data_IF_859800253478
#
_entry.id   IF_859800253478
#
_cell.length_a   1.000
_cell.length_b   1.000
_cell.length_c   1.000
_cell.angle_alpha   90.00
_cell.angle_beta   90.00
_cell.angle_gamma   90.00
#
_symmetry.space_group_name_H-M   'P 1'
#
loop_
_entity.id
_entity.type
_entity.pdbx_description
1 polymer ?
#
# COMPACT_ATOMS: atom_id res chain seq x y z
N UNK A 1 7.98 -7.10 -17.20
CA UNK A 1 7.22 -5.89 -16.57
C UNK A 1 7.95 -4.62 -15.91
N UNK A 2 7.76 -3.93 -15.67
CA UNK A 2 8.58 -2.58 -14.77
C UNK A 2 7.79 -2.98 -13.29
N UNK A 3 9.24 -2.52 -12.44
CA UNK A 3 9.10 -2.83 -11.04
C UNK A 3 8.38 -1.53 -10.25
N UNK A 4 7.75 -1.49 -9.30
CA UNK A 4 7.35 -0.36 -8.28
C UNK A 4 8.12 0.76 -8.23
N UNK A 5 9.63 0.13 -8.31
CA UNK A 5 10.64 0.94 -8.08
C UNK A 5 10.75 1.96 -9.76
N UNK A 6 10.73 1.24 -10.33
CA UNK A 6 10.81 1.99 -11.77
C UNK A 6 9.88 2.79 -12.28
N UNK A 7 8.73 2.40 -11.86
CA UNK A 7 7.37 3.39 -11.85
C UNK A 7 7.84 4.93 -10.90
N UNK A 8 8.38 4.55 -9.80
CA UNK A 8 8.61 5.61 -8.77
C UNK A 8 9.25 6.80 -9.54
N UNK A 9 10.63 5.94 -10.60
CA UNK A 9 11.62 7.06 -10.66
C UNK A 9 10.92 7.92 -12.21
N UNK A 10 10.84 6.62 -12.85
CA UNK A 10 9.66 7.80 -14.12
C UNK A 10 8.83 8.35 -13.71
N UNK A 11 8.20 8.60 -13.17
CA UNK A 11 6.81 9.03 -12.33
C UNK A 11 7.20 10.50 -11.75
N UNK A 12 8.21 10.51 -10.80
CA UNK A 12 9.13 11.37 -10.27
C UNK A 12 9.81 12.23 -11.18
N UNK A 13 10.30 11.45 -12.14
CA UNK A 13 11.57 12.45 -13.65
C UNK A 13 10.14 13.09 -14.51
N UNK A 14 9.37 12.77 -14.75
CA UNK A 14 8.44 13.58 -15.17
C UNK A 14 7.29 14.67 -14.32
N UNK A 15 8.12 14.91 -12.83
CA UNK A 15 7.79 16.41 -12.06
C UNK A 15 6.25 15.66 -11.16
N UNK A 16 5.86 14.35 -11.26
CA UNK A 16 4.75 13.71 -10.31
C UNK A 16 5.08 13.94 -9.08
N UNK A 17 4.18 14.20 -7.95
CA UNK A 17 4.61 14.19 -6.49
C UNK A 17 3.63 13.30 -5.79
N UNK A 18 2.68 12.87 -6.60
CA UNK A 18 2.33 11.94 -5.88
C UNK A 18 2.13 10.19 -6.31
N UNK A 19 2.24 9.45 -6.58
CA UNK A 19 1.98 8.06 -7.22
C UNK A 19 1.26 7.19 -6.48
N UNK A 20 0.01 6.44 -7.08
CA UNK A 20 -1.17 5.97 -6.26
C UNK A 20 -1.08 4.61 -7.08
N UNK A 21 -0.51 3.35 -6.15
CA UNK A 21 -0.95 2.06 -7.10
C UNK A 21 -2.17 1.48 -7.23
N UNK A 22 -2.75 0.74 -8.53
CA UNK A 22 -3.70 -0.15 -7.89
C UNK A 22 -4.00 -1.14 -6.90
N UNK A 23 -5.30 -1.38 -6.56
CA UNK A 23 -4.99 -2.26 -5.54
C UNK A 23 -4.65 -4.03 -5.74
N UNK A 24 -4.09 -4.79 -4.80
CA UNK A 24 -3.56 -5.50 -4.77
C UNK A 24 -2.32 -5.87 -6.14
N UNK A 25 -1.94 -4.78 -7.11
CA UNK A 25 -0.72 -4.84 -7.88
C UNK A 25 0.03 -5.61 -7.30
N UNK A 26 0.68 -5.25 -6.31
CA UNK A 26 2.76 -5.53 -5.70
C UNK A 26 2.49 -6.89 -5.62
N UNK A 27 1.36 -7.97 -5.42
CA UNK A 27 1.89 -9.27 -4.74
C UNK A 27 0.71 -9.93 -4.67
N UNK A 28 -0.15 -9.76 -5.18
CA UNK A 28 -1.43 -10.77 -5.41
C UNK A 28 -1.93 -10.74 -6.39
N UNK A 29 -1.97 -9.44 -7.24
CA UNK A 29 -2.39 -9.32 -8.22
C UNK A 29 -3.67 -8.99 -8.80
N UNK A 30 -5.29 -9.44 -7.75
CA UNK A 30 -6.52 -9.62 -7.42
C UNK A 30 -6.39 -11.44 -7.83
N UNK A 31 -5.88 -11.93 -7.94
CA UNK A 31 -5.79 -13.65 -7.97
C UNK A 31 -5.69 -14.43 -6.82
N UNK A 32 -7.47 -14.85 -6.86
CA UNK A 32 -7.57 -15.09 -5.81
C UNK A 32 -7.52 -16.63 -5.20
N UNK A 33 -6.53 -17.26 -5.73
CA UNK A 33 -5.67 -18.30 -4.77
C UNK A 33 -4.44 -17.85 -4.59
N UNK A 34 -4.13 -16.50 -4.60
CA UNK A 34 -2.91 -15.80 -3.82
C UNK A 34 -3.15 -14.69 -2.55
N UNK A 35 -4.88 -14.84 -2.31
CA UNK A 35 -5.25 -14.26 -1.21
C UNK A 35 -5.59 -15.52 -0.42
N UNK A 36 -5.36 -16.79 -1.05
CA UNK A 36 -5.44 -17.31 0.17
C UNK A 36 -4.29 -18.13 0.64
N UNK A 37 -3.06 -18.22 -0.35
CA UNK A 37 -1.78 -17.98 0.37
C UNK A 37 -1.49 -17.17 1.49
N UNK A 38 -0.36 -17.66 2.05
CA UNK A 38 0.42 -16.66 3.24
C UNK A 38 0.82 -15.25 2.76
N UNK A 39 0.41 -14.43 3.21
CA UNK A 39 0.49 -13.09 2.90
C UNK A 39 1.42 -12.48 3.62
N UNK A 40 2.52 -11.14 3.24
CA UNK A 40 3.13 -10.93 3.90
C UNK A 40 2.50 -9.98 5.23
N UNK A 41 3.51 -9.55 6.52
CA UNK A 41 3.08 -9.45 7.36
C UNK A 41 2.88 -8.15 7.84
N UNK A 42 1.93 -7.39 8.16
CA UNK A 42 2.20 -5.88 8.74
C UNK A 42 2.63 -5.16 9.32
N UNK A 43 3.71 -5.86 10.13
CA UNK A 43 4.65 -5.64 11.14
C UNK A 43 5.85 -5.43 10.67
N UNK A 44 5.97 -6.38 9.01
CA UNK A 44 7.27 -6.15 8.38
C UNK A 44 7.12 -5.96 7.00
N UNK A 45 7.80 -4.80 6.71
CA UNK A 45 7.91 -3.82 5.57
C UNK A 45 8.57 -3.82 4.79
N UNK A 46 9.47 -4.71 5.36
CA UNK A 46 11.12 -4.62 4.85
C UNK A 46 10.88 -5.05 2.97
N UNK A 47 10.34 -6.08 2.86
CA UNK A 47 10.03 -6.25 1.15
C UNK A 47 9.70 -4.93 0.33
N UNK A 48 9.53 -4.04 1.09
CA UNK A 48 9.30 -2.43 0.07
C UNK A 48 10.76 -1.88 0.67
N UNK A 49 11.61 -2.05 0.60
CA UNK A 49 12.70 -1.33 0.90
C UNK A 49 13.43 -1.31 -0.42
N UNK A 50 13.46 -1.63 -1.80
CA UNK A 50 13.63 -1.07 -2.89
C UNK A 50 13.15 0.29 -3.34
N UNK A 51 11.53 -0.14 -2.97
CA UNK A 51 11.05 1.08 -3.06
C UNK A 51 11.26 2.34 -2.39
N UNK A 52 11.39 1.87 -1.07
CA UNK A 52 11.43 3.14 0.18
C UNK A 52 13.26 3.90 -0.19
N UNK A 53 13.60 2.87 -1.16
CA UNK A 53 14.97 3.84 -1.63
C UNK A 53 14.82 4.58 -2.70
N UNK A 54 13.57 4.38 -3.81
CA UNK A 54 13.25 4.96 -4.88
C UNK A 54 12.73 6.26 -4.61
N UNK A 55 12.20 5.83 -3.65
CA UNK A 55 11.28 7.26 -2.66
C UNK A 55 12.27 8.11 -2.03
N UNK A 56 12.90 7.59 -1.23
CA UNK A 56 14.10 8.71 -0.42
C UNK A 56 15.07 9.13 -1.50
N UNK A 57 14.94 8.65 -2.50
CA UNK A 57 15.95 9.26 -3.92
C UNK A 57 15.16 10.21 -4.75
N UNK A 58 13.86 10.12 -5.08
CA UNK A 58 12.64 11.07 -6.14
C UNK A 58 12.33 11.58 -5.29
N UNK A 59 11.93 12.01 -4.16
CA UNK A 59 11.27 12.30 -3.03
C UNK A 59 9.29 12.51 -3.56
N UNK A 60 9.31 11.37 -4.38
CA UNK A 60 7.95 11.47 -4.61
C UNK A 60 7.32 10.02 -3.42
N UNK A 61 5.73 11.11 -3.45
CA UNK A 61 4.83 10.01 -1.78
C UNK A 61 4.32 8.79 -2.92
N UNK A 62 4.36 7.59 -2.51
CA UNK A 62 3.55 6.81 -2.89
C UNK A 62 2.64 5.82 -2.04
N UNK A 63 1.59 5.86 -2.56
CA UNK A 63 0.60 4.86 -1.80
C UNK A 63 0.13 3.94 -2.62
N UNK A 64 0.59 2.32 -1.82
CA UNK A 64 0.78 1.14 -2.26
C UNK A 64 -0.47 0.53 -1.59
N UNK A 65 -1.21 -0.18 -2.36
CA UNK A 65 -2.30 -1.13 -2.16
C UNK A 65 -1.89 -2.23 -2.13
N UNK A 66 -1.50 -2.99 -0.91
CA UNK A 66 -1.61 -4.63 -0.48
C UNK A 66 -2.35 -5.59 0.16
N UNK A 67 -2.40 -6.61 -0.07
CA UNK A 67 -3.30 -7.59 0.95
C UNK A 67 -2.28 -8.06 2.13
N UNK A 68 -2.22 -7.92 2.84
CA UNK A 68 -1.45 -7.76 4.20
C UNK A 68 -1.97 -9.00 5.09
N UNK A 69 -1.12 -9.82 6.11
CA UNK A 69 -1.88 -10.27 7.36
C UNK A 69 -1.46 -9.49 8.77
N UNK A 70 -2.59 -9.47 9.47
CA UNK A 70 -1.90 -8.79 10.44
C UNK A 70 -2.03 -9.60 11.73
N UNK A 71 -0.96 -8.80 12.86
CA UNK A 71 -0.85 -9.48 13.86
C UNK A 71 -1.65 -10.81 14.17
N UNK A 72 -3.05 -9.99 14.34
CA UNK A 72 -4.11 -11.47 14.62
C UNK A 72 -4.71 -12.63 13.86
N UNK A 73 -3.75 -12.88 12.97
CA UNK A 73 -3.72 -13.32 11.74
C UNK A 73 -4.87 -13.58 10.73
N UNK A 74 -5.78 -12.05 10.71
CA UNK A 74 -6.43 -11.67 10.27
C UNK A 74 -5.83 -11.34 8.96
N UNK A 75 -6.30 -11.71 7.27
CA UNK A 75 -6.07 -10.47 6.21
C UNK A 75 -6.63 -9.83 6.14
N UNK A 76 -6.06 -8.71 5.31
CA UNK A 76 -6.74 -7.54 5.45
C UNK A 76 -5.89 -6.66 3.99
N UNK A 77 -6.87 -5.82 3.17
CA UNK A 77 -6.51 -5.05 2.12
C UNK A 77 -6.04 -4.05 2.60
N UNK A 78 -4.68 -3.30 2.58
CA UNK A 78 -4.16 -2.15 3.45
C UNK A 78 -3.02 -1.46 2.21
N UNK A 79 -3.90 0.14 2.62
CA UNK A 79 -2.88 1.39 1.84
C UNK A 79 -1.87 1.48 2.98
N UNK A 80 -0.34 1.22 2.03
CA UNK A 80 1.06 1.98 2.88
C UNK A 80 1.09 2.87 2.49
N UNK A 81 1.37 3.68 3.12
CA UNK A 81 2.24 5.36 2.37
C UNK A 81 3.75 4.81 2.72
N UNK A 82 4.24 5.24 1.96
CA UNK A 82 5.77 5.47 1.38
C UNK A 82 6.31 7.37 1.30
N UNK A 83 7.19 7.55 2.18
CA UNK A 83 7.84 8.87 2.43
C UNK A 83 8.95 8.95 2.44
N UNK A 84 9.79 9.91 1.82
CA UNK A 84 11.14 10.25 2.32
C UNK A 84 11.55 10.34 3.75
N UNK A 85 12.81 9.29 4.35
CA UNK A 85 13.21 9.70 5.53
C UNK A 85 12.59 8.73 6.52
N UNK A 86 11.48 8.14 6.19
CA UNK A 86 10.41 8.05 7.48
C UNK A 86 10.15 5.86 6.40
N UNK A 87 10.22 5.55 7.56
CA UNK A 87 9.77 3.82 7.36
C UNK A 87 8.28 3.96 6.32
N UNK A 88 8.22 2.87 5.92
CA UNK A 88 6.97 2.43 5.20
C UNK A 88 5.76 2.24 6.04
N UNK A 89 4.81 2.91 6.12
CA UNK A 89 3.47 2.67 7.37
C UNK A 89 1.90 1.97 6.66
N UNK A 90 1.66 1.35 7.15
CA UNK A 90 0.67 1.10 7.25
C UNK A 90 -0.43 2.31 7.68
N UNK A 91 -1.56 2.99 6.83
CA UNK A 91 -2.31 4.00 7.33
C UNK A 91 -3.86 3.71 7.18
N UNK A 92 -4.22 2.72 6.44
CA UNK A 92 -5.94 2.32 5.96
C UNK A 92 -5.86 1.24 5.64
N UNK A 93 -6.78 0.14 6.44
CA UNK A 93 -7.35 -1.06 5.89
C UNK A 93 -8.61 -0.59 5.58
N UNK A 94 -8.98 -1.58 4.40
CA UNK A 94 -10.24 -1.26 3.55
C UNK A 94 -11.54 -1.60 4.24
N UNK A 95 -12.15 -0.56 4.45
CA UNK A 95 -13.47 -0.87 5.06
C UNK A 95 -14.53 -1.69 4.25
N UNK A 96 -14.82 -1.39 2.90
CA UNK A 96 -15.88 -1.94 2.13
C UNK A 96 -15.48 -2.93 1.04
N UNK A 97 -15.36 -4.22 1.46
CA UNK A 97 -15.02 -5.30 0.58
C UNK A 97 -15.94 -5.55 -0.54
N UNK A 98 -15.39 -5.35 -1.62
CA UNK A 98 -15.81 -6.07 -2.98
C UNK A 98 -16.74 -7.63 -2.62
N UNK A 99 -17.65 -8.08 -2.85
CA UNK A 99 -18.07 -9.75 -3.08
C UNK A 99 -17.38 -10.84 -3.26
N UNK A 100 -16.16 -10.62 -3.88
CA UNK A 100 -14.90 -11.37 -4.52
C UNK A 100 -14.37 -11.60 -3.12
N UNK A 101 -13.24 -10.55 -2.27
CA UNK A 101 -12.94 -10.52 -1.10
C UNK A 101 -13.72 -10.99 0.23
N UNK A 102 -15.23 -10.98 0.43
CA UNK A 102 -16.06 -11.67 1.21
C UNK A 102 -15.22 -12.45 1.54
N UNK A 103 -14.99 -13.33 2.69
CA UNK A 103 -14.46 -14.38 3.11
C UNK A 103 -13.03 -14.74 3.41
N UNK A 104 -12.19 -14.12 2.33
CA UNK A 104 -10.75 -14.15 2.82
C UNK A 104 -10.11 -13.04 3.64
N UNK A 105 -10.67 -11.59 2.81
CA UNK A 105 -10.14 -10.30 3.85
C UNK A 105 -11.56 -10.07 4.76
N UNK A 106 -10.64 -9.51 6.30
CA UNK A 106 -11.58 -8.81 7.17
C UNK A 106 -11.46 -7.43 7.36
N UNK A 107 -12.73 -6.88 7.24
CA UNK A 107 -13.00 -5.61 6.78
C UNK A 107 -12.56 -4.79 7.95
N UNK A 108 -12.16 -3.65 8.25
CA UNK A 108 -11.55 -2.15 9.26
C UNK A 108 -12.97 -2.20 9.63
N UNK A 109 -12.75 -1.58 11.17
CA UNK A 109 -13.87 -1.34 11.83
C UNK A 109 -14.12 0.29 11.16
N UNK A 110 -15.34 1.04 11.15
CA UNK A 110 -15.13 2.00 10.25
C UNK A 110 -15.08 2.95 11.38
N UNK A 111 -13.57 3.81 11.11
CA UNK A 111 -13.11 4.79 11.12
C UNK A 111 -12.98 6.12 9.80
N UNK A 112 -13.10 7.30 10.78
CA UNK A 112 -13.47 8.49 9.59
C UNK A 112 -12.12 7.69 8.78
N UNK A 113 -12.38 8.12 7.40
CA UNK A 113 -11.75 8.50 6.46
C UNK A 113 -9.96 8.98 6.62
N UNK A 114 -9.10 7.96 6.37
CA UNK A 114 -7.83 7.91 7.41
C UNK A 114 -7.08 9.54 6.45
N UNK A 115 -6.88 10.57 7.51
CA UNK A 115 -6.25 11.70 6.67
C UNK A 115 -4.93 11.10 6.64
N UNK A 116 -3.90 11.06 5.93
CA UNK A 116 -2.32 11.12 6.02
C UNK A 116 -2.16 12.40 5.52
N UNK A 117 -0.62 13.42 6.13
CA UNK A 117 -0.31 14.11 5.97
C UNK A 117 0.92 14.21 5.33
N UNK A 118 1.30 14.53 3.86
CA UNK A 118 2.41 13.81 3.41
C UNK A 118 2.51 15.87 2.63
N UNK A 119 3.89 15.98 3.20
CA UNK A 119 4.63 16.93 2.47
C UNK A 119 3.99 18.26 3.32
N UNK A 120 2.80 18.75 3.09
CA UNK A 120 2.18 20.14 3.47
C UNK A 120 0.46 19.30 2.98
N UNK A 121 0.35 18.82 2.10
CA UNK A 121 -1.12 18.71 1.66
C UNK A 121 -1.76 16.83 2.64
N UNK A 122 -3.21 17.34 2.44
CA UNK A 122 -3.92 16.23 3.39
C UNK A 122 -4.12 15.25 1.54
N UNK A 123 -4.01 13.51 2.10
CA UNK A 123 -4.58 12.68 1.15
C UNK A 123 -5.32 12.10 1.88
N UNK A 124 -6.89 11.92 1.63
CA UNK A 124 -7.55 11.10 2.24
C UNK A 124 -8.06 9.65 1.52
N UNK A 125 -7.48 8.55 2.00
CA UNK A 125 -8.09 6.96 1.86
C UNK A 125 -8.96 6.54 1.84
N UNK A 126 -10.02 6.18 1.22
CA UNK A 126 -11.20 5.42 0.98
C UNK A 126 -11.19 3.87 0.64
#
# INVERSE_FOLDING_TARGET
MQSAAGWCEQAADAGVELLVFPEAWNNTGYDTELFESELPSAEDLSWLAPLQQAVDRTGIVVLLNAALSAPSGSKRLTTIVLTTGVDPRPVYDKQHLFPLEVGTFTAAMPEAASLGRTRDRAVGLL
#
